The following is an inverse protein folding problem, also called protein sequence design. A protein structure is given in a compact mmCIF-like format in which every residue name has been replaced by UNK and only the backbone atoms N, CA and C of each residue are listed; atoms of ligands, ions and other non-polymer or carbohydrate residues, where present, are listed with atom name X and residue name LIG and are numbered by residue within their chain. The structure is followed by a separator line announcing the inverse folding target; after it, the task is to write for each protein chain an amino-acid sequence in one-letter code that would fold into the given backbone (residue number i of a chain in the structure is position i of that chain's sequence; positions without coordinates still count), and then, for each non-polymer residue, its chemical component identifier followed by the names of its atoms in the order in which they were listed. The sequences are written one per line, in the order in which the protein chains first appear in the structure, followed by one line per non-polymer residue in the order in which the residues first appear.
data_IF_527960360881
#
_entry.id   IF_527960360881
#
_cell.length_a   1.000
_cell.length_b   1.000
_cell.length_c   1.000
_cell.angle_alpha   90.00
_cell.angle_beta   90.00
_cell.angle_gamma   90.00
#
_symmetry.space_group_name_H-M   'P 1'
#
loop_
_entity.id
_entity.type
_entity.pdbx_description
1 polymer ?
#
# COMPACT_ATOMS: atom_id res chain seq x y z
N UNK A 1 -49.84 49.58 47.56
CA UNK A 1 -49.54 48.41 46.41
C UNK A 1 -49.16 48.33 45.42
N UNK A 2 -48.32 47.36 45.40
CA UNK A 2 -47.11 46.55 44.45
C UNK A 2 -46.55 48.09 43.46
N UNK A 3 -45.41 47.36 43.53
CA UNK A 3 -44.57 47.87 42.17
C UNK A 3 -42.98 48.14 42.91
N UNK A 4 -41.80 47.58 42.55
CA UNK A 4 -40.83 46.78 41.74
C UNK A 4 -39.82 46.80 42.06
N UNK A 5 -38.96 45.69 42.80
CA UNK A 5 -37.99 45.21 43.06
C UNK A 5 -37.52 45.57 41.64
N UNK A 6 -36.65 45.93 41.41
CA UNK A 6 -35.50 45.82 39.86
C UNK A 6 -33.91 44.91 40.85
N UNK A 7 -34.06 43.79 40.27
CA UNK A 7 -33.35 42.98 40.38
C UNK A 7 -32.02 43.04 39.37
N UNK A 8 -30.55 43.30 39.44
CA UNK A 8 -29.91 43.41 38.23
C UNK A 8 -29.50 42.07 37.40
N UNK A 9 -29.67 41.85 36.69
CA UNK A 9 -29.24 40.45 36.22
C UNK A 9 -27.78 40.50 35.41
N UNK A 10 -26.87 40.23 36.27
CA UNK A 10 -25.40 39.75 36.08
C UNK A 10 -25.58 38.68 35.29
N UNK A 11 -25.22 39.04 33.41
CA UNK A 11 -25.00 38.16 32.56
C UNK A 11 -23.52 37.78 32.81
N UNK A 12 -23.30 37.01 32.84
CA UNK A 12 -21.93 36.04 33.26
C UNK A 12 -21.87 35.44 31.61
N UNK A 13 -20.79 36.23 31.23
CA UNK A 13 -20.56 35.81 29.44
C UNK A 13 -19.75 34.48 29.80
N UNK A 14 -20.00 33.39 29.77
CA UNK A 14 -19.50 32.38 29.80
C UNK A 14 -18.01 32.52 28.26
N UNK A 15 -17.32 33.14 28.34
CA UNK A 15 -16.60 32.94 27.39
C UNK A 15 -15.63 31.44 27.32
N UNK A 16 -16.51 30.61 26.80
CA UNK A 16 -16.04 29.32 26.34
C UNK A 16 -14.37 29.28 25.33
N UNK A 17 -13.69 29.01 25.89
CA UNK A 17 -11.90 28.91 25.61
C UNK A 17 -12.22 28.42 24.70
N UNK A 18 -12.44 28.45 23.05
CA UNK A 18 -12.48 27.67 22.13
C UNK A 18 -10.59 26.67 21.81
N UNK A 19 -10.45 25.97 23.07
CA UNK A 19 -9.02 25.63 22.83
C UNK A 19 -9.07 24.99 20.94
N UNK A 20 -8.22 25.76 20.52
CA UNK A 20 -7.59 25.02 19.50
C UNK A 20 -7.11 23.62 19.81
N UNK A 21 -7.93 22.83 19.18
CA UNK A 21 -7.14 21.43 19.30
C UNK A 21 -5.97 21.63 18.03
N UNK A 22 -4.52 21.85 18.67
CA UNK A 22 -3.51 21.21 17.92
C UNK A 22 -3.27 20.28 17.90
N UNK A 23 -4.17 19.80 17.01
CA UNK A 23 -3.90 17.90 15.78
C UNK A 23 -2.65 18.12 16.01
N UNK A 24 -1.58 17.84 16.87
CA UNK A 24 -0.57 17.16 16.46
C UNK A 24 -1.02 15.87 15.96
N UNK A 25 -0.96 15.71 14.56
CA UNK A 25 -0.91 14.32 13.99
C UNK A 25 0.71 13.50 14.73
N UNK A 26 0.96 13.16 15.50
CA UNK A 26 1.55 12.31 15.85
C UNK A 26 1.58 10.94 14.94
N UNK A 27 3.06 10.87 14.50
CA UNK A 27 3.93 9.91 13.29
C UNK A 27 3.62 8.80 14.35
N UNK A 28 3.18 7.63 13.94
CA UNK A 28 3.15 6.20 14.75
C UNK A 28 4.37 5.00 13.72
N UNK A 29 5.51 4.66 14.87
CA UNK A 29 6.93 4.21 14.19
C UNK A 29 5.75 2.51 13.64
N UNK A 30 5.45 1.92 12.67
CA UNK A 30 4.91 0.72 11.88
C UNK A 30 6.09 -0.41 12.42
N UNK A 31 7.47 0.06 12.43
CA UNK A 31 8.26 -1.12 12.64
C UNK A 31 8.85 -0.67 13.69
N UNK A 32 9.35 -2.29 14.34
CA UNK A 32 9.57 -2.45 15.85
C UNK A 32 10.43 -3.72 15.53
N UNK A 33 11.21 -4.14 16.60
CA UNK A 33 12.29 -5.21 16.39
C UNK A 33 11.94 -6.00 16.21
N UNK A 34 10.95 -6.35 16.69
CA UNK A 34 9.61 -7.76 16.45
C UNK A 34 9.08 -7.81 15.43
N UNK A 35 9.03 -6.61 14.77
CA UNK A 35 7.83 -6.70 13.79
C UNK A 35 6.50 -7.17 14.27
N UNK A 36 6.25 -6.60 15.45
CA UNK A 36 5.20 -7.18 16.25
C UNK A 36 3.49 -6.31 15.95
N UNK A 37 3.53 -5.23 15.15
CA UNK A 37 2.45 -4.84 14.64
C UNK A 37 2.03 -5.59 13.26
N UNK A 38 3.00 -6.52 12.85
CA UNK A 38 2.55 -7.42 11.65
C UNK A 38 2.61 -8.49 11.62
N UNK A 39 1.06 -9.15 10.85
CA UNK A 39 1.21 -10.36 10.34
C UNK A 39 2.45 -11.54 9.21
N UNK A 40 2.79 -11.91 9.24
CA UNK A 40 3.77 -12.78 8.21
C UNK A 40 2.49 -13.45 7.13
N UNK A 41 2.42 -13.43 5.90
CA UNK A 41 1.82 -14.14 5.25
C UNK A 41 2.70 -15.18 3.89
N UNK A 42 3.33 -16.39 3.89
CA UNK A 42 3.57 -16.72 2.19
C UNK A 42 2.73 -17.53 1.67
N UNK A 43 3.31 -17.10 0.27
CA UNK A 43 2.18 -18.02 -0.68
C UNK A 43 3.08 -19.63 -1.02
N UNK A 44 3.34 -19.62 -2.13
CA UNK A 44 4.36 -20.62 -2.34
C UNK A 44 5.89 -20.47 -2.71
N UNK A 45 6.94 -21.27 -3.18
CA UNK A 45 7.90 -21.31 -4.03
C UNK A 45 7.59 -20.99 -5.21
N UNK A 46 7.07 -20.63 -5.74
CA UNK A 46 7.08 -20.08 -7.16
C UNK A 46 8.17 -20.83 -8.48
N UNK A 47 7.47 -21.41 -9.58
CA UNK A 47 8.57 -22.01 -10.50
C UNK A 47 8.39 -20.98 -11.43
N UNK A 48 9.11 -21.59 -12.51
CA UNK A 48 8.92 -20.96 -14.03
C UNK A 48 7.91 -21.49 -14.87
N UNK A 49 7.01 -20.95 -15.32
CA UNK A 49 5.45 -20.97 -15.59
C UNK A 49 4.51 -21.25 -14.90
N UNK A 50 4.86 -20.31 -13.50
CA UNK A 50 3.22 -20.72 -12.83
C UNK A 50 1.75 -20.35 -13.58
N UNK A 51 1.28 -20.66 -13.29
CA UNK A 51 -0.20 -20.22 -14.19
C UNK A 51 -1.65 -19.70 -13.69
N UNK A 52 -1.52 -19.57 -12.52
CA UNK A 52 -2.08 -19.03 -11.23
C UNK A 52 -2.97 -19.82 -10.17
N UNK A 53 -3.11 -21.22 -11.01
CA UNK A 53 -3.58 -22.24 -10.07
C UNK A 53 -2.71 -22.94 -8.98
N UNK A 54 -3.52 -23.72 -8.13
CA UNK A 54 -2.87 -24.19 -6.68
C UNK A 54 -1.68 -24.67 -7.32
N UNK A 55 -0.39 -24.86 -6.60
CA UNK A 55 0.84 -25.99 -7.02
C UNK A 55 0.44 -27.35 -6.52
N UNK A 56 0.82 -28.15 -7.19
CA UNK A 56 0.50 -29.75 -6.98
C UNK A 56 1.34 -30.57 -7.07
N UNK A 57 2.05 -31.44 -5.77
CA UNK A 57 2.42 -32.31 -5.73
C UNK A 57 2.71 -33.75 -6.51
N UNK A 58 4.10 -34.31 -6.56
CA UNK A 58 4.16 -35.45 -7.55
C UNK A 58 3.31 -36.55 -8.08
N UNK A 59 2.13 -36.46 -7.15
CA UNK A 59 1.32 -37.39 -6.62
C UNK A 59 -0.29 -36.54 -7.27
N UNK A 60 -0.24 -35.34 -7.51
CA UNK A 60 -0.96 -34.51 -8.06
C UNK A 60 -1.84 -33.96 -7.07
N UNK A 61 -1.68 -33.89 -5.68
CA UNK A 61 -2.23 -33.78 -4.82
C UNK A 61 -1.72 -32.07 -4.46
N UNK A 62 -3.09 -31.33 -4.48
CA UNK A 62 -2.93 -29.91 -3.27
C UNK A 62 -1.98 -29.44 -2.94
N UNK A 63 -0.66 -28.75 -3.17
CA UNK A 63 -0.12 -28.40 -2.24
C UNK A 63 -0.61 -26.85 -1.25
N UNK A 64 -0.81 -26.85 -0.04
CA UNK A 64 -1.11 -25.24 0.81
C UNK A 64 -0.09 -24.37 0.70
N UNK A 65 -0.57 -22.73 1.13
CA UNK A 65 0.68 -22.34 0.94
C UNK A 65 1.11 -22.33 2.16
N UNK A 66 2.60 -22.09 2.02
CA UNK A 66 3.38 -21.75 3.51
C UNK A 66 2.60 -21.32 4.93
N UNK A 67 2.15 -20.45 4.66
CA UNK A 67 0.74 -19.62 4.98
C UNK A 67 1.03 -18.94 6.60
N UNK A 68 0.36 -18.04 7.31
CA UNK A 68 0.18 -17.30 8.13
C UNK A 68 1.21 -17.04 9.39
N UNK A 69 2.10 -16.18 9.72
CA UNK A 69 3.48 -16.32 10.50
C UNK A 69 4.26 -17.47 10.52
N UNK A 70 4.64 -18.55 9.56
CA UNK A 70 5.46 -19.42 9.45
C UNK A 70 7.12 -19.60 9.98
N UNK A 71 7.22 -20.50 10.77
CA UNK A 71 8.55 -20.37 11.58
C UNK A 71 9.38 -21.08 10.36
N UNK A 72 10.73 -20.80 10.81
CA UNK A 72 11.81 -20.85 9.83
C UNK A 72 11.93 -20.25 8.62
N UNK A 73 11.59 -19.23 8.40
CA UNK A 73 11.45 -18.69 7.32
C UNK A 73 12.08 -16.83 7.15
N UNK A 74 13.55 -16.55 6.58
CA UNK A 74 13.91 -15.35 6.61
C UNK A 74 13.33 -14.96 5.90
N UNK A 75 12.25 -14.35 5.03
CA UNK A 75 11.68 -13.46 3.58
C UNK A 75 11.46 -12.29 4.19
N UNK A 76 11.15 -12.09 5.43
CA UNK A 76 11.18 -10.67 6.58
C UNK A 76 11.40 -10.69 7.53
N UNK A 77 12.37 -9.53 7.76
CA UNK A 77 13.42 -9.38 8.86
C UNK A 77 13.79 -8.14 9.08
N UNK A 78 13.82 -7.84 10.32
CA UNK A 78 14.21 -6.98 11.19
C UNK A 78 15.81 -6.78 10.91
N UNK A 79 16.45 -5.60 10.43
CA UNK A 79 18.03 -5.65 10.65
C UNK A 79 18.28 -3.78 10.81
N UNK A 80 19.46 -3.66 11.58
CA UNK A 80 19.95 -2.38 12.06
C UNK A 80 20.82 -1.81 10.78
N UNK A 81 20.19 -0.70 9.86
CA UNK A 81 21.42 0.21 9.73
C UNK A 81 21.66 1.29 10.28
N UNK A 82 22.72 1.40 11.24
CA UNK A 82 22.87 2.88 12.20
C UNK A 82 21.81 2.45 13.43
N UNK A 83 21.36 3.32 13.55
CA UNK A 83 19.88 3.33 14.87
C UNK A 83 18.65 2.92 14.47
N UNK A 84 18.42 3.10 12.57
CA UNK A 84 17.68 3.00 12.08
C UNK A 84 16.89 1.41 11.89
N UNK A 85 15.79 0.96 12.43
CA UNK A 85 15.20 -0.56 11.80
C UNK A 85 14.76 -0.31 10.76
N UNK A 86 15.40 -1.51 9.99
CA UNK A 86 14.62 -1.56 8.62
C UNK A 86 14.17 -3.14 8.41
N UNK A 87 12.98 -3.27 7.92
CA UNK A 87 12.61 -4.56 7.23
C UNK A 87 13.01 -4.58 6.21
N UNK A 88 14.14 -5.54 5.86
CA UNK A 88 14.55 -6.17 4.80
C UNK A 88 13.86 -7.68 4.56
N UNK A 89 13.36 -7.38 3.06
CA UNK A 89 12.14 -8.32 2.42
C UNK A 89 13.36 -8.97 1.35
N UNK A 90 13.45 -10.09 1.68
CA UNK A 90 14.30 -10.99 0.72
C UNK A 90 13.90 -11.33 -0.82
N UNK A 91 12.92 -11.19 -0.64
CA UNK A 91 11.70 -12.00 -1.95
C UNK A 91 12.14 -13.46 -2.78
N UNK A 92 12.63 -14.01 -1.59
CA UNK A 92 12.84 -15.71 -2.17
C UNK A 92 11.54 -16.31 -2.21
N UNK A 93 10.72 -16.20 -1.72
CA UNK A 93 9.05 -16.52 -1.40
C UNK A 93 8.34 -15.17 -1.78
N UNK A 94 6.84 -15.55 -2.67
CA UNK A 94 6.31 -14.32 -2.63
C UNK A 94 5.53 -14.17 -1.45
N UNK A 95 5.09 -12.95 -0.68
CA UNK A 95 4.20 -13.34 0.10
C UNK A 95 4.32 -11.56 0.75
N UNK A 96 3.97 -11.58 1.82
CA UNK A 96 3.18 -10.23 2.58
C UNK A 96 3.64 -10.01 4.10
N UNK A 97 3.83 -9.04 4.43
CA UNK A 97 3.46 -7.97 6.01
C UNK A 97 2.29 -7.70 5.53
N UNK A 98 1.49 -8.13 6.77
CA UNK A 98 0.04 -7.53 6.50
C UNK A 98 -0.11 -6.66 8.40
N UNK A 99 -0.15 -5.28 8.53
CA UNK A 99 -0.64 -5.02 9.28
C UNK A 99 -2.03 -5.70 9.97
N UNK A 100 -1.69 -5.65 11.49
CA UNK A 100 -3.13 -5.92 12.53
C UNK A 100 -3.90 -5.05 12.70
N UNK A 101 -3.60 -3.93 12.35
CA UNK A 101 -4.85 -2.92 13.32
C UNK A 101 -5.23 -2.87 11.44
N UNK A 102 -6.66 -2.38 11.17
CA UNK A 102 -7.31 -1.74 10.24
C UNK A 102 -6.93 -0.21 10.51
N UNK A 103 -6.56 0.61 8.77
CA UNK A 103 -6.71 1.74 8.70
C UNK A 103 -7.67 2.78 7.37
N UNK A 104 -8.57 3.55 7.97
CA UNK A 104 -9.34 3.98 6.76
C UNK A 104 -8.74 5.50 6.32
N UNK A 105 -8.75 6.63 7.06
CA UNK A 105 -7.97 8.04 6.98
C UNK A 105 -6.65 7.62 7.76
N UNK A 106 -5.68 7.98 6.87
CA UNK A 106 -3.97 7.93 7.07
C UNK A 106 -3.43 8.79 6.10
N UNK A 107 -1.90 8.94 6.43
CA UNK A 107 -0.77 9.01 5.98
C UNK A 107 0.02 7.98 6.31
N UNK A 108 0.24 6.96 5.59
CA UNK A 108 1.54 6.42 5.37
C UNK A 108 2.69 6.90 4.75
N UNK A 109 3.81 7.06 5.11
CA UNK A 109 5.15 7.20 5.30
C UNK A 109 6.15 6.27 5.02
N UNK A 110 6.68 5.58 3.85
CA UNK A 110 8.03 5.01 3.90
C UNK A 110 8.98 4.81 3.17
N UNK A 111 10.31 4.73 3.38
CA UNK A 111 11.34 4.73 2.65
C UNK A 111 11.83 3.08 2.26
N UNK A 112 11.88 3.08 0.87
CA UNK A 112 12.25 2.06 0.27
C UNK A 112 14.01 1.88 -0.82
N UNK A 113 14.48 0.73 -0.25
CA UNK A 113 15.82 1.07 -1.09
C UNK A 113 16.08 -0.17 -1.81
N UNK A 114 16.19 -0.44 -3.24
CA UNK A 114 16.62 -1.76 -3.71
C UNK A 114 17.98 -2.28 -3.10
N UNK A 115 17.56 -4.29 -2.75
CA UNK A 115 18.65 -5.10 -2.54
C UNK A 115 19.71 -5.37 -4.08
N UNK A 116 19.90 -6.31 -3.92
CA UNK A 116 20.79 -6.82 -5.09
C UNK A 116 20.38 -8.29 -5.45
N UNK A 117 19.51 -8.97 -4.68
CA UNK A 117 18.93 -10.52 -5.22
C UNK A 117 17.86 -10.18 -6.42
N UNK A 118 18.17 -11.13 -7.16
CA UNK A 118 16.54 -11.42 -7.75
C UNK A 118 16.45 -12.93 -7.46
N UNK A 119 14.97 -13.46 -7.09
CA UNK A 119 15.44 -15.10 -7.16
C UNK A 119 13.96 -15.45 -8.35
N UNK A 120 14.02 -17.15 -8.83
CA UNK A 120 13.19 -17.34 -9.28
C UNK A 120 11.34 -16.82 -8.62
N UNK A 121 10.11 -16.18 -9.64
CA UNK A 121 10.17 -16.86 -11.47
C UNK A 121 11.21 -15.46 -11.95
N UNK A 122 11.60 -14.72 -11.05
CA UNK A 122 12.02 -13.33 -11.74
C UNK A 122 13.54 -12.85 -11.84
N UNK A 123 13.92 -14.04 -11.89
CA UNK A 123 15.92 -13.48 -12.31
C UNK A 123 15.89 -13.02 -13.44
N UNK A 124 15.09 -13.20 -14.28
CA UNK A 124 15.04 -12.10 -15.63
C UNK A 124 14.51 -10.57 -15.68
N UNK A 125 13.57 -10.95 -14.73
CA UNK A 125 12.78 -9.69 -14.61
C UNK A 125 13.13 -8.73 -13.94
N UNK A 126 12.38 -7.35 -13.63
CA UNK A 126 12.62 -6.35 -12.89
C UNK A 126 12.61 -6.78 -11.28
N UNK A 127 12.62 -6.26 -10.56
CA UNK A 127 12.93 -6.03 -8.90
C UNK A 127 11.60 -5.47 -8.81
N UNK A 128 10.59 -5.89 -7.88
CA UNK A 128 9.42 -6.01 -8.04
C UNK A 128 8.36 -6.05 -6.49
N UNK A 129 7.57 -5.36 -5.63
CA UNK A 129 7.36 -5.31 -4.56
C UNK A 129 5.96 -4.18 -5.03
N UNK A 130 4.92 -3.99 -3.46
CA UNK A 130 4.28 -2.74 -3.65
C UNK A 130 3.79 -2.45 -2.13
N UNK A 131 3.01 -1.54 -2.47
CA UNK A 131 2.12 -1.56 -1.02
C UNK A 131 0.46 -1.59 -1.07
N UNK A 132 0.46 -2.25 -0.21
CA UNK A 132 -1.04 -3.41 -0.96
C UNK A 132 -1.88 -2.44 0.14
N UNK A 133 -2.92 -1.52 -0.08
CA UNK A 133 -4.00 -0.85 0.72
C UNK A 133 -5.20 -1.29 0.94
N UNK A 134 -6.29 -0.76 1.41
CA UNK A 134 -7.47 -1.40 1.70
C UNK A 134 -7.76 -2.49 1.88
N UNK A 135 -6.64 -3.54 1.80
CA UNK A 135 -6.66 -4.91 1.51
C UNK A 135 -7.61 -5.84 2.23
N UNK A 136 -8.38 -6.03 1.97
CA UNK A 136 -9.56 -7.37 2.66
C UNK A 136 -9.88 -8.47 1.82
N UNK A 137 -10.54 -9.35 2.45
CA UNK A 137 -10.77 -11.09 2.30
C UNK A 137 -9.77 -12.02 3.03
N UNK A 138 -9.78 -13.21 1.93
CA UNK A 138 -8.67 -13.58 1.98
C UNK A 138 -7.40 -13.70 1.70
N UNK A 139 -6.29 -14.14 2.46
CA UNK A 139 -4.96 -13.99 1.81
C UNK A 139 -4.78 -14.67 0.70
N UNK A 140 -4.10 -14.15 -0.12
CA UNK A 140 -3.51 -14.76 -1.39
C UNK A 140 -4.74 -15.23 -2.62
N UNK A 141 -5.56 -14.46 -2.56
CA UNK A 141 -7.19 -14.04 -3.17
C UNK A 141 -6.47 -14.07 -4.77
N UNK A 142 -5.35 -13.60 -5.28
CA UNK A 142 -4.72 -12.78 -6.60
C UNK A 142 -3.89 -13.96 -7.05
N UNK A 143 -3.75 -13.64 -8.55
CA UNK A 143 -3.12 -14.87 -9.16
C UNK A 143 -2.31 -15.30 -8.85
N UNK A 144 -1.13 -14.56 -8.18
CA UNK A 144 0.02 -15.00 -7.38
C UNK A 144 -0.16 -15.59 -5.84
N UNK A 145 -1.54 -15.98 -5.70
CA UNK A 145 -1.58 -16.09 -4.54
C UNK A 145 -1.06 -15.92 -3.23
N UNK A 146 -0.68 -14.52 -2.90
CA UNK A 146 0.19 -13.91 -2.28
C UNK A 146 -0.62 -12.47 -1.35
N UNK A 147 -1.32 -11.98 -2.15
CA UNK A 147 -1.82 -10.92 -1.77
C UNK A 147 -3.14 -11.06 -1.29
N UNK A 148 -3.99 -10.40 -0.83
CA UNK A 148 -5.50 -10.32 -0.82
C UNK A 148 -5.69 -9.49 -1.68
N UNK A 149 -7.23 -9.15 -1.45
CA UNK A 149 -7.88 -8.09 -2.34
C UNK A 149 -7.57 -6.81 -2.06
N UNK A 150 -7.13 -6.04 -2.63
CA UNK A 150 -6.20 -4.70 -2.38
C UNK A 150 -6.11 -4.00 -3.45
N UNK A 151 -5.98 -2.68 -3.37
CA UNK A 151 -5.74 -1.61 -4.11
C UNK A 151 -3.86 -1.79 -4.00
N UNK A 152 -2.88 -1.61 -5.64
CA UNK A 152 -1.71 -1.59 -5.35
C UNK A 152 -0.84 -0.09 -5.89
N UNK A 153 -0.12 0.28 -4.72
CA UNK A 153 1.36 1.40 -5.47
C UNK A 153 2.30 0.79 -5.53
N UNK A 154 2.42 0.55 -6.71
CA UNK A 154 3.57 -0.06 -7.42
C UNK A 154 5.06 0.04 -7.01
N UNK A 155 5.66 -0.43 -6.24
CA UNK A 155 7.15 -0.75 -6.33
C UNK A 155 8.32 -1.49 -7.24
N UNK A 156 7.82 -1.22 -8.70
CA UNK A 156 8.95 -1.80 -9.44
C UNK A 156 10.16 -0.85 -9.87
N UNK A 157 11.23 -1.83 -10.46
CA UNK A 157 11.95 -1.22 -10.69
C UNK A 157 11.55 -0.30 -12.25
N UNK A 158 11.89 0.95 -12.14
CA UNK A 158 11.74 2.00 -12.94
C UNK A 158 10.15 2.36 -13.17
N UNK A 159 9.07 1.67 -12.57
CA UNK A 159 7.93 1.54 -12.50
C UNK A 159 7.64 2.31 -11.02
N UNK A 160 7.75 2.35 -10.25
CA UNK A 160 7.28 3.07 -8.99
C UNK A 160 6.72 4.30 -8.53
N UNK A 161 5.19 3.76 -8.81
CA UNK A 161 4.05 4.40 -8.75
C UNK A 161 3.02 4.74 -9.17
N UNK A 162 3.11 3.30 -10.36
CA UNK A 162 2.28 3.06 -11.01
C UNK A 162 1.03 2.34 -10.09
N UNK A 163 -0.30 2.13 -10.82
CA UNK A 163 -0.99 1.52 -10.00
C UNK A 163 -2.18 0.33 -10.80
N UNK A 164 -1.61 -0.83 -9.71
CA UNK A 164 -2.21 -2.39 -9.72
C UNK A 164 -3.47 -2.39 -9.33
N UNK A 165 -4.31 -2.85 -10.37
CA UNK A 165 -5.45 -3.92 -9.46
C UNK A 165 -5.46 -5.07 -8.85
N UNK A 166 -5.53 -5.90 -7.54
CA UNK A 166 -5.24 -6.91 -6.92
C UNK A 166 -6.54 -7.71 -6.79
N UNK A 167 -6.41 -8.90 -7.36
CA UNK A 167 -7.86 -9.98 -6.97
C UNK A 167 -8.51 -9.05 -8.26
N UNK A 168 -10.03 -8.63 -7.79
CA UNK A 168 -11.12 -8.06 -8.44
C UNK A 168 -11.92 -6.96 -7.67
N UNK A 169 -10.06 -5.97 -7.61
CA UNK A 169 -10.73 -4.64 -6.58
C UNK A 169 -10.94 -3.46 -8.14
N UNK A 170 -11.30 -2.61 -8.13
CA UNK A 170 -11.93 -1.28 -8.61
C UNK A 170 -11.39 -0.21 -7.86
N UNK A 171 -11.05 0.95 -8.94
CA UNK A 171 -11.03 2.20 -8.35
C UNK A 171 -11.56 3.25 -9.78
N UNK A 172 -11.52 4.71 -9.49
CA UNK A 172 -11.50 5.45 -10.31
C UNK A 172 -10.26 6.12 -10.24
N UNK A 173 -9.45 6.27 -11.17
CA UNK A 173 -8.31 7.35 -11.53
C UNK A 173 -8.39 8.28 -12.44
N UNK A 174 -7.47 9.08 -12.07
CA UNK A 174 -7.55 10.38 -13.08
C UNK A 174 -6.17 10.09 -13.63
N UNK A 175 -6.74 9.69 -15.18
CA UNK A 175 -5.99 9.79 -16.16
C UNK A 175 -6.52 9.47 -17.68
N UNK A 176 -5.84 9.94 -18.85
CA UNK A 176 -5.87 9.59 -20.14
C UNK A 176 -5.68 8.11 -20.64
N UNK A 177 -7.04 8.04 -21.25
CA UNK A 177 -7.57 6.48 -21.81
C UNK A 177 -6.37 6.16 -22.87
N UNK A 178 -6.28 4.76 -23.00
CA UNK A 178 -5.09 4.11 -23.73
C UNK A 178 -5.85 4.24 -24.77
N UNK A 179 -4.97 4.94 -25.98
CA UNK A 179 -4.76 4.25 -27.54
C UNK A 179 -4.10 3.47 -27.92
N UNK A 180 -4.97 2.45 -28.66
CA UNK A 180 -4.12 1.23 -29.27
C UNK A 180 -3.53 0.34 -28.17
N UNK A 181 -1.96 0.16 -28.16
CA UNK A 181 -1.18 -0.40 -27.38
C UNK A 181 -0.94 -0.02 -26.41
N UNK A 182 -0.67 1.60 -26.06
CA UNK A 182 -0.94 2.45 -25.06
C UNK A 182 -1.69 2.06 -23.83
N UNK A 183 -0.79 1.99 -22.79
CA UNK A 183 -1.28 2.24 -21.16
C UNK A 183 -1.73 3.35 -20.94
N UNK A 184 -3.31 3.51 -20.43
CA UNK A 184 -3.71 4.54 -19.77
C UNK A 184 -2.09 5.17 -18.49
N UNK A 185 -2.50 6.40 -18.54
CA UNK A 185 -1.31 7.22 -17.80
C UNK A 185 -1.74 8.63 -17.04
N UNK A 186 -1.51 8.41 -15.89
CA UNK A 186 -1.99 9.25 -14.51
C UNK A 186 -1.69 10.84 -15.07
N UNK A 187 -2.83 11.38 -14.92
CA UNK A 187 -2.41 12.75 -14.73
C UNK A 187 -3.36 13.40 -13.97
N UNK A 188 -3.39 14.49 -13.00
CA UNK A 188 -3.92 15.03 -12.49
C UNK A 188 -5.01 16.27 -12.84
N UNK A 189 -4.81 16.68 -14.05
CA UNK A 189 -5.95 17.01 -15.25
C UNK A 189 -6.75 16.86 -15.52
N UNK A 190 -7.38 15.38 -15.61
CA UNK A 190 -8.20 14.65 -16.27
C UNK A 190 -8.80 14.14 -15.11
N UNK A 191 -10.27 13.85 -16.10
CA UNK A 191 -11.17 13.41 -15.00
C UNK A 191 -11.07 12.05 -14.55
N UNK A 192 -11.95 11.57 -13.34
CA UNK A 192 -11.68 9.91 -12.93
C UNK A 192 -12.42 9.19 -14.18
N UNK A 193 -11.70 8.13 -14.39
CA UNK A 193 -12.26 7.25 -15.31
C UNK A 193 -12.07 5.81 -14.30
N UNK A 194 -13.14 4.66 -14.52
CA UNK A 194 -13.01 3.81 -13.61
C UNK A 194 -11.91 2.54 -14.23
N UNK A 195 -11.62 1.60 -13.44
CA UNK A 195 -10.56 0.77 -13.81
C UNK A 195 -10.75 -0.35 -12.56
N UNK A 196 -10.53 -1.49 -13.38
CA UNK A 196 -10.85 -2.89 -12.51
C UNK A 196 -11.57 -3.93 -13.23
N UNK A 197 -12.10 -4.74 -12.39
CA UNK A 197 -13.34 -5.51 -12.63
C UNK A 197 -14.48 -5.08 -12.96
N UNK A 198 -14.56 -5.52 -14.35
CA UNK A 198 -15.61 -5.13 -15.04
C UNK A 198 -15.32 -4.02 -16.01
N UNK A 199 -14.56 -3.37 -15.86
CA UNK A 199 -14.16 -2.27 -16.35
C UNK A 199 -13.47 -2.28 -17.89
N UNK A 200 -13.72 -1.73 -18.80
CA UNK A 200 -12.89 -1.26 -20.48
C UNK A 200 -11.15 -1.05 -19.89
N UNK A 201 -10.50 -0.79 -18.84
CA UNK A 201 -9.45 -0.65 -18.47
C UNK A 201 -9.13 -1.83 -17.02
N UNK A 202 -8.76 -3.16 -17.05
CA UNK A 202 -8.76 -3.73 -16.52
C UNK A 202 -7.79 -3.97 -15.05
N UNK A 203 -6.66 -3.06 -15.07
CA UNK A 203 -6.58 -2.75 -13.70
C UNK A 203 -4.99 -2.10 -13.80
N UNK A 204 -4.32 -1.88 -15.12
CA UNK A 204 -3.04 -0.92 -14.95
C UNK A 204 -3.08 0.26 -15.31
N UNK A 205 -2.48 1.41 -14.48
CA UNK A 205 -2.40 2.69 -15.05
C UNK A 205 -1.18 2.85 -14.90
N UNK A 206 -0.48 3.06 -15.94
CA UNK A 206 1.13 3.88 -15.40
C UNK A 206 0.86 5.60 -14.82
N UNK A 207 1.77 5.57 -13.79
CA UNK A 207 2.08 6.94 -12.95
C UNK A 207 2.36 8.11 -14.11
N UNK A 208 2.26 9.51 -13.89
CA UNK A 208 2.50 10.21 -14.47
C UNK A 208 3.87 10.58 -15.29
N UNK A 209 4.91 10.20 -14.74
CA UNK A 209 6.30 10.16 -14.60
C UNK A 209 7.08 9.46 -13.54
N UNK A 210 8.59 9.34 -14.01
CA UNK A 210 9.25 8.30 -12.88
C UNK A 210 10.17 9.55 -11.85
N UNK A 211 9.81 9.39 -10.57
CA UNK A 211 10.44 10.04 -9.86
C UNK A 211 11.55 9.44 -9.08
N UNK A 212 11.77 7.96 -9.16
CA UNK A 212 12.66 7.33 -8.61
C UNK A 212 13.85 7.77 -8.72
N UNK A 213 14.80 7.77 -7.84
CA UNK A 213 15.99 7.76 -7.31
C UNK A 213 16.76 6.56 -7.90
N UNK A 214 18.16 7.04 -8.42
CA UNK A 214 19.18 6.07 -8.93
C UNK A 214 19.31 4.69 -8.00
N UNK A 215 19.78 3.63 -8.95
CA UNK A 215 19.96 2.03 -8.23
C UNK A 215 20.64 2.50 -6.32
N UNK A 216 20.83 1.95 -5.49
CA UNK A 216 21.08 2.03 -4.05
C UNK A 216 20.85 3.20 -3.07
N UNK A 217 19.69 4.07 -3.54
CA UNK A 217 19.14 5.46 -2.90
C UNK A 217 18.27 4.76 -2.23
N UNK A 218 17.78 5.43 -1.53
CA UNK A 218 16.75 5.72 -0.81
C UNK A 218 15.66 6.61 -1.48
N UNK A 219 14.35 5.98 -1.73
CA UNK A 219 13.13 6.36 -2.17
C UNK A 219 11.91 6.87 -0.88
N UNK A 220 11.59 7.93 -1.18
CA UNK A 220 10.46 7.79 0.26
C UNK A 220 9.24 8.18 -0.54
N UNK A 221 8.41 6.90 -0.52
CA UNK A 221 6.90 7.03 -0.78
C UNK A 221 6.01 7.14 0.48
N UNK A 222 4.91 8.03 -0.53
CA UNK A 222 3.76 8.85 0.68
C UNK A 222 2.56 8.09 0.13
N UNK A 223 1.55 7.45 0.94
CA UNK A 223 0.60 6.86 0.63
C UNK A 223 -0.38 7.81 1.51
N UNK A 224 -1.37 8.73 0.60
CA UNK A 224 -2.48 9.28 1.37
C UNK A 224 -3.66 8.88 1.25
N UNK A 225 -4.82 8.39 2.22
CA UNK A 225 -6.16 7.53 2.54
C UNK A 225 -7.10 8.83 3.08
N UNK A 226 -7.85 9.74 2.21
CA UNK A 226 -8.82 10.46 2.92
C UNK A 226 -9.87 10.04 2.05
N UNK A 227 -11.49 9.63 3.01
CA UNK A 227 -12.73 9.91 2.51
C UNK A 227 -13.23 8.97 1.14
N UNK A 228 -12.33 8.18 1.28
CA UNK A 228 -12.30 7.30 0.25
C UNK A 228 -11.38 7.61 -0.95
N UNK A 229 -10.74 8.33 -1.23
CA UNK A 229 -9.94 8.94 -2.33
C UNK A 229 -8.64 8.23 -2.07
N UNK A 230 -7.57 8.51 -2.23
CA UNK A 230 -5.96 7.67 -2.43
C UNK A 230 -5.21 8.87 -3.40
N UNK A 231 -3.61 9.17 -2.98
CA UNK A 231 -2.93 9.91 -3.25
C UNK A 231 -1.72 8.93 -3.26
N UNK A 232 -1.15 8.42 -4.65
CA UNK A 232 0.53 7.82 -4.55
C UNK A 232 1.54 9.31 -4.70
N UNK A 233 2.57 8.75 -3.91
CA UNK A 233 3.70 10.15 -4.12
C UNK A 233 5.00 9.66 -3.80
N UNK A 234 5.77 9.92 -4.70
CA UNK A 234 7.27 9.57 -5.04
C UNK A 234 8.05 10.46 -5.09
N UNK A 235 8.92 10.36 -3.88
CA UNK A 235 10.15 11.40 -3.31
C UNK A 235 9.34 12.85 -3.43
N UNK A 236 8.26 13.29 -3.06
CA UNK A 236 7.68 14.77 -2.47
C UNK A 236 6.60 15.07 -3.71
N UNK A 237 6.48 14.14 -5.23
CA UNK A 237 5.62 14.43 -6.41
C UNK A 237 4.51 13.45 -6.34
N UNK A 238 3.40 14.02 -6.78
CA UNK A 238 2.30 13.38 -6.85
C UNK A 238 2.32 12.58 -8.28
N UNK A 239 1.93 11.30 -7.97
CA UNK A 239 1.93 10.72 -9.37
C UNK A 239 0.84 9.66 -9.72
N UNK A 240 0.12 9.52 -8.95
CA UNK A 240 -1.50 9.15 -8.88
C UNK A 240 -2.47 9.43 -8.03
N UNK A 241 -3.15 9.66 -8.72
CA UNK A 241 -4.78 10.25 -7.68
C UNK A 241 -5.97 9.21 -7.94
N UNK A 242 -6.32 8.53 -7.29
CA UNK A 242 -7.24 8.15 -7.02
C UNK A 242 -8.66 8.16 -5.78
#
# INVERSE_FOLDING_TARGET
MKKQFLLPFCLMILLSACQKETDSTEWTNLLDPDLSQWDQYLSYRHQLGYNGEPPKDEQGKLIEPIGLNPTGYDVFTMVEEGEEPILKVSGEIYGCVISKEEYDNYHLQLKVKWGDKKWTPRKKLLKDSGILYHSIGPMGAEYWRSWMLSQEFQIMEGHMGDYWSQANSAIDIRAYIPEYIMNPVADVSQDFIPVGEGEDITGLVLRNSNFEKPMGEWNTLDLICFEGKSIHIVNGEVVMVL
#
